data_IF_209734281330
#
_entry.id   IF_209734281330
#
_cell.length_a   1.000
_cell.length_b   1.000
_cell.length_c   1.000
_cell.angle_alpha   90.00
_cell.angle_beta   90.00
_cell.angle_gamma   90.00
#
_symmetry.space_group_name_H-M   'P 1'
#
loop_
_entity.id
_entity.type
_entity.pdbx_description
1 polymer ?
#
# COMPACT_ATOMS: atom_id res chain seq x y z
N UNK A 1 -3.53 12.97 -31.79
CA UNK A 1 -4.14 13.83 -31.26
C UNK A 1 -5.40 12.39 -31.60
N UNK A 2 -6.22 11.96 -30.36
CA UNK A 2 -7.11 11.67 -30.09
C UNK A 2 -7.89 12.25 -29.22
N UNK A 3 -9.51 12.46 -29.79
CA UNK A 3 -10.57 13.05 -29.15
C UNK A 3 -10.97 12.20 -27.87
N UNK A 4 -11.58 13.14 -27.11
CA UNK A 4 -12.07 12.26 -26.27
C UNK A 4 -13.22 11.08 -26.31
N UNK A 5 -13.20 10.21 -25.78
CA UNK A 5 -13.71 9.12 -26.33
C UNK A 5 -15.38 8.73 -25.47
N UNK A 6 -15.86 8.92 -26.69
CA UNK A 6 -17.72 8.65 -26.44
C UNK A 6 -17.98 7.08 -26.20
N UNK A 7 -18.30 7.24 -24.44
CA UNK A 7 -18.74 6.10 -23.96
C UNK A 7 -20.18 6.15 -24.20
N UNK A 8 -20.94 4.75 -25.06
CA UNK A 8 -22.10 5.15 -25.29
C UNK A 8 -23.36 4.78 -23.84
N UNK A 9 -24.72 5.28 -23.70
CA UNK A 9 -25.11 5.34 -22.24
C UNK A 9 -25.48 4.10 -22.30
N UNK A 10 -24.75 3.19 -21.66
CA UNK A 10 -25.08 1.59 -21.49
C UNK A 10 -24.46 1.19 -20.20
N UNK A 11 -25.34 0.54 -19.04
CA UNK A 11 -24.99 0.21 -18.14
C UNK A 11 -24.17 -0.77 -17.67
N UNK A 12 -24.73 -1.57 -18.67
CA UNK A 12 -24.02 -2.87 -18.56
C UNK A 12 -21.99 -3.21 -19.43
N UNK A 13 -21.90 -1.90 -20.46
CA UNK A 13 -21.10 -1.85 -21.12
C UNK A 13 -20.27 -0.78 -20.51
N UNK A 14 -20.70 0.15 -19.38
CA UNK A 14 -19.66 0.75 -18.68
C UNK A 14 -19.10 -0.29 -17.34
N UNK A 15 -19.85 -1.24 -16.83
CA UNK A 15 -19.80 -2.07 -16.11
C UNK A 15 -18.33 -2.94 -16.21
N UNK A 16 -18.52 -3.48 -17.71
CA UNK A 16 -17.19 -4.09 -18.76
C UNK A 16 -16.19 -3.01 -18.50
N UNK A 17 -16.45 -2.11 -19.19
CA UNK A 17 -14.96 -1.12 -19.07
C UNK A 17 -14.62 -0.78 -18.29
N UNK A 18 -15.16 -0.58 -16.69
CA UNK A 18 -14.63 -0.34 -15.59
C UNK A 18 -13.77 -1.83 -15.15
N UNK A 19 -14.28 -2.92 -15.31
CA UNK A 19 -13.62 -4.08 -15.03
C UNK A 19 -12.70 -4.38 -15.98
N UNK A 20 -12.77 -4.11 -17.32
CA UNK A 20 -11.42 -4.17 -17.94
C UNK A 20 -10.29 -3.19 -17.55
N UNK A 21 -11.01 -2.07 -17.87
CA UNK A 21 -9.58 -1.15 -17.99
C UNK A 21 -8.61 -1.11 -16.24
N UNK A 22 -9.68 -0.97 -14.71
CA UNK A 22 -8.92 -1.58 -13.89
C UNK A 22 -8.02 -3.15 -14.05
N UNK A 23 -8.58 -3.96 -14.48
CA UNK A 23 -7.76 -5.31 -14.58
C UNK A 23 -6.55 -5.32 -15.08
N UNK A 24 -6.57 -4.62 -15.75
CA UNK A 24 -5.01 -3.91 -17.11
C UNK A 24 -4.19 -2.85 -16.16
N UNK A 25 -4.56 -2.18 -14.96
CA UNK A 25 -3.96 -0.93 -14.39
C UNK A 25 -3.95 0.18 -15.08
N UNK A 26 -5.18 0.72 -16.26
CA UNK A 26 -5.09 1.51 -16.92
C UNK A 26 -6.15 2.60 -16.34
N UNK A 27 -6.14 3.73 -16.36
CA UNK A 27 -7.14 5.13 -16.02
C UNK A 27 -7.62 5.15 -17.45
N UNK A 28 -8.74 5.78 -17.38
CA UNK A 28 -9.75 5.97 -18.59
C UNK A 28 -10.65 7.67 -18.33
N UNK A 29 -9.92 8.53 -18.14
CA UNK A 29 -11.00 9.43 -17.17
C UNK A 29 -12.34 9.47 -17.86
N UNK A 30 -13.03 9.11 -18.61
CA UNK A 30 -13.96 9.09 -19.17
C UNK A 30 -15.32 8.45 -18.49
N UNK A 31 -14.25 7.44 -17.97
CA UNK A 31 -14.66 6.03 -17.01
C UNK A 31 -15.17 6.85 -15.63
N UNK A 32 -13.91 7.61 -15.56
CA UNK A 32 -14.52 8.51 -13.59
C UNK A 32 -15.85 8.85 -13.20
N UNK A 33 -16.56 9.54 -14.16
CA UNK A 33 -17.79 10.13 -14.10
C UNK A 33 -18.57 9.18 -14.00
N UNK A 34 -18.48 7.97 -14.81
CA UNK A 34 -19.25 6.99 -15.11
C UNK A 34 -18.79 6.16 -13.71
N UNK A 35 -17.94 5.57 -12.72
CA UNK A 35 -17.92 5.00 -11.64
C UNK A 35 -18.40 5.76 -10.72
N UNK A 36 -18.31 6.96 -10.69
CA UNK A 36 -18.93 8.29 -9.68
C UNK A 36 -20.24 8.25 -9.63
N UNK A 37 -21.35 7.93 -10.80
CA UNK A 37 -22.42 7.90 -11.05
C UNK A 37 -23.04 6.52 -10.15
N UNK A 38 -22.23 5.60 -10.73
CA UNK A 38 -22.66 3.77 -10.05
C UNK A 38 -22.50 4.07 -8.56
N UNK A 39 -21.30 4.69 -8.48
CA UNK A 39 -21.29 4.92 -6.39
C UNK A 39 -22.16 5.46 -6.25
N UNK A 40 -22.57 6.64 -6.84
CA UNK A 40 -23.98 7.70 -6.39
C UNK A 40 -25.50 6.81 -6.18
N UNK A 41 -25.37 5.73 -7.09
CA UNK A 41 -26.47 5.44 -7.21
C UNK A 41 -26.62 4.10 -6.09
N UNK A 42 -25.81 3.49 -6.15
CA UNK A 42 -25.69 2.41 -5.35
C UNK A 42 -24.43 2.44 -3.87
N UNK A 43 -24.46 3.18 -3.43
CA UNK A 43 -23.63 3.35 -2.10
C UNK A 43 -22.69 2.30 -1.29
N UNK A 44 -23.45 1.26 -0.99
CA UNK A 44 -22.90 0.48 -0.44
C UNK A 44 -22.28 -0.72 -1.32
N UNK A 45 -22.17 -0.59 -2.66
CA UNK A 45 -21.22 -1.14 -3.94
C UNK A 45 -20.18 -1.60 -3.19
N UNK A 46 -19.01 -2.27 -3.08
CA UNK A 46 -17.61 -2.56 -2.97
C UNK A 46 -16.99 -2.54 -4.45
N UNK A 47 -18.01 -2.68 -5.25
CA UNK A 47 -17.61 -2.75 -6.45
C UNK A 47 -17.68 -1.46 -7.12
N UNK A 48 -18.50 -0.34 -7.05
CA UNK A 48 -18.44 0.44 -7.10
C UNK A 48 -17.46 1.20 -7.06
N UNK A 49 -17.54 1.37 -5.22
CA UNK A 49 -16.22 1.85 -4.57
C UNK A 49 -14.71 1.79 -5.36
N UNK A 50 -14.53 0.60 -5.23
CA UNK A 50 -13.46 0.17 -5.81
C UNK A 50 -13.34 0.57 -7.54
N UNK A 51 -13.83 0.51 -8.39
CA UNK A 51 -13.55 1.01 -10.26
C UNK A 51 -13.86 2.52 -10.04
N UNK A 52 -14.26 3.15 -8.65
CA UNK A 52 -14.00 4.53 -8.59
C UNK A 52 -12.46 4.60 -8.43
N UNK A 53 -12.23 4.18 -7.30
CA UNK A 53 -10.96 4.53 -6.48
C UNK A 53 -9.69 4.29 -7.68
N UNK A 54 -10.41 3.07 -8.07
CA UNK A 54 -9.56 2.49 -9.17
C UNK A 54 -8.86 3.17 -10.44
N UNK A 55 -9.82 3.86 -11.09
CA UNK A 55 -9.93 4.79 -11.96
C UNK A 55 -9.68 6.00 -11.96
N UNK A 56 -9.35 6.67 -10.89
CA UNK A 56 -8.98 7.76 -9.98
C UNK A 56 -7.17 7.98 -9.77
N UNK A 57 -6.97 6.32 -9.06
CA UNK A 57 -5.94 6.22 -9.00
C UNK A 57 -5.00 6.16 -10.10
N UNK A 58 -5.58 5.37 -11.84
CA UNK A 58 -4.69 4.82 -12.94
C UNK A 58 -5.13 6.04 -13.64
N UNK A 59 -5.16 7.03 -13.45
CA UNK A 59 -5.65 8.05 -14.49
C UNK A 59 -4.76 9.32 -13.41
N UNK A 60 -3.88 8.98 -12.43
CA UNK A 60 -2.79 9.86 -11.95
C UNK A 60 -3.17 10.58 -10.78
N UNK A 61 -4.30 10.36 -9.75
CA UNK A 61 -4.77 11.27 -8.93
C UNK A 61 -4.26 11.42 -7.88
N UNK A 62 -3.44 12.10 -6.97
CA UNK A 62 -2.30 12.31 -6.53
C UNK A 62 -2.77 11.98 -4.57
N UNK A 63 -2.42 13.26 -4.38
CA UNK A 63 -2.44 13.37 -2.60
C UNK A 63 -4.44 13.58 -2.39
N UNK A 64 -5.29 13.84 -3.18
CA UNK A 64 -6.69 13.79 -3.05
C UNK A 64 -7.02 12.96 -3.29
N UNK A 65 -6.42 11.83 -3.32
CA UNK A 65 -7.25 10.71 -3.97
C UNK A 65 -6.96 9.30 -2.00
N UNK A 66 -6.10 9.90 -1.68
CA UNK A 66 -5.76 9.13 -0.42
C UNK A 66 -6.80 9.24 0.74
N UNK A 67 -7.32 10.10 1.04
CA UNK A 67 -8.77 9.55 2.01
C UNK A 67 -10.11 8.79 1.59
N UNK A 68 -9.90 8.84 0.66
CA UNK A 68 -10.98 7.97 -0.07
C UNK A 68 -10.36 6.29 -0.17
N UNK A 69 -9.50 6.42 -0.54
CA UNK A 69 -8.42 5.02 -0.54
C UNK A 69 -8.78 4.74 0.89
N UNK A 70 -8.30 5.31 1.75
CA UNK A 70 -8.04 4.73 3.43
C UNK A 70 -9.25 4.45 3.88
N UNK A 71 -10.67 5.30 3.22
CA UNK A 71 -11.80 5.35 3.72
C UNK A 71 -12.32 3.67 3.33
N UNK A 72 -11.89 3.74 2.25
CA UNK A 72 -12.22 2.27 0.81
C UNK A 72 -11.87 1.18 1.97
N UNK A 73 -10.41 1.04 2.06
CA UNK A 73 -10.03 -0.06 2.90
C UNK A 73 -9.98 -0.16 4.19
N UNK A 74 -10.28 1.01 4.82
CA UNK A 74 -10.79 1.12 6.50
C UNK A 74 -12.46 -0.04 6.21
N UNK A 75 -13.42 0.51 5.43
CA UNK A 75 -14.63 -0.22 5.22
C UNK A 75 -14.62 -0.91 4.59
N UNK A 76 -14.11 -1.54 3.60
CA UNK A 76 -13.97 -2.75 2.93
C UNK A 76 -12.26 -3.53 3.04
N UNK A 77 -11.74 -3.98 3.82
CA UNK A 77 -10.45 -4.68 4.14
C UNK A 77 -10.34 -5.77 2.96
N UNK A 78 -9.50 -5.80 1.97
CA UNK A 78 -9.35 -6.47 0.95
C UNK A 78 -8.33 -6.33 -0.32
N UNK A 79 -8.39 -7.65 -0.59
CA UNK A 79 -6.72 -7.56 -1.52
C UNK A 79 -6.97 -6.62 -2.37
N UNK A 80 -7.96 -6.33 -2.92
CA UNK A 80 -7.93 -5.40 -3.80
C UNK A 80 -7.98 -3.66 -3.33
N UNK A 81 -8.32 -3.70 -2.05
CA UNK A 81 -8.39 -2.24 -1.13
C UNK A 81 -6.83 -2.40 -1.07
N UNK A 82 -6.01 -3.04 -0.74
CA UNK A 82 -4.55 -3.47 -0.13
C UNK A 82 -3.54 -3.03 -1.52
N UNK A 83 -4.05 -3.34 -2.62
CA UNK A 83 -3.38 -3.18 -3.93
C UNK A 83 -3.30 -1.84 -4.35
N UNK A 84 -4.58 -0.98 -4.38
CA UNK A 84 -4.71 0.48 -4.63
C UNK A 84 -3.84 1.68 -3.43
N UNK A 85 -3.51 1.02 -2.58
CA UNK A 85 -2.75 1.79 -1.30
C UNK A 85 -1.58 1.76 -1.77
N UNK A 86 -1.13 0.33 -1.88
CA UNK A 86 0.60 -0.11 -2.55
C UNK A 86 0.67 0.41 -3.45
N UNK A 87 -0.14 0.69 -4.76
CA UNK A 87 0.08 0.96 -5.81
C UNK A 87 0.13 2.74 -5.81
N UNK A 88 -0.67 3.22 -4.95
CA UNK A 88 -0.82 4.57 -4.66
C UNK A 88 0.64 5.18 -4.11
N UNK A 89 0.96 4.64 -2.88
CA UNK A 89 1.97 4.86 -1.98
C UNK A 89 3.61 4.53 -2.94
N UNK A 90 3.55 3.52 -3.96
CA UNK A 90 4.96 3.51 -4.69
C UNK A 90 5.14 4.66 -5.49
N UNK A 91 3.57 5.67 -6.32
CA UNK A 91 3.91 6.66 -6.96
C UNK A 91 3.77 7.72 -6.36
N UNK A 92 3.63 7.80 -5.18
CA UNK A 92 3.55 9.42 -4.30
C UNK A 92 4.35 9.36 -3.12
N UNK A 93 4.45 8.23 -2.16
CA UNK A 93 5.60 8.18 -1.30
C UNK A 93 5.54 7.07 -0.94
N UNK A 94 7.02 6.26 -1.77
CA UNK A 94 7.53 4.91 -1.77
C UNK A 94 8.16 4.69 -0.32
N UNK A 95 8.49 5.62 0.47
CA UNK A 95 8.76 5.37 1.72
C UNK A 95 7.99 4.97 2.69
N UNK A 96 6.45 5.45 2.56
CA UNK A 96 5.50 4.31 3.15
C UNK A 96 5.25 3.22 3.05
N UNK A 97 5.72 2.55 1.35
CA UNK A 97 5.10 1.34 1.35
C UNK A 97 5.77 0.29 2.33
N UNK A 98 6.88 0.04 2.32
CA UNK A 98 7.59 -0.92 3.04
C UNK A 98 6.48 -0.88 4.66
N UNK A 99 6.46 0.26 5.46
CA UNK A 99 5.40 0.29 6.76
C UNK A 99 3.89 -0.23 6.32
N UNK A 100 3.49 0.66 4.90
CA UNK A 100 2.10 -0.32 4.68
C UNK A 100 1.89 -1.46 4.07
N UNK A 101 3.08 -1.97 4.03
CA UNK A 101 3.24 -3.62 3.25
C UNK A 101 2.95 -4.69 5.24
N UNK A 102 3.85 -3.88 5.93
CA UNK A 102 3.28 -4.29 7.57
C UNK A 102 2.43 -4.43 7.91
N UNK A 103 1.57 -3.38 7.70
CA UNK A 103 -0.14 -2.64 8.10
C UNK A 103 -0.50 -3.92 7.89
N UNK A 104 -0.61 -4.01 6.28
CA UNK A 104 -1.57 -4.74 5.55
C UNK A 104 -1.54 -6.48 6.34
N UNK A 105 -0.31 -6.91 6.10
CA UNK A 105 -0.14 -8.27 7.00
C UNK A 105 -0.15 -8.51 7.91
N UNK A 106 0.10 -7.54 9.41
CA UNK A 106 -0.23 -7.74 10.58
C UNK A 106 -2.19 -7.98 10.44
N UNK A 107 -2.70 -7.13 9.68
CA UNK A 107 -4.12 -7.35 9.74
C UNK A 107 -4.66 -8.36 9.22
N UNK A 108 -3.91 -9.27 8.07
CA UNK A 108 -4.17 -10.30 8.05
C UNK A 108 -3.65 -11.68 8.97
N UNK A 109 -2.63 -11.36 9.88
CA UNK A 109 -2.40 -12.26 10.97
C UNK A 109 -3.39 -12.45 11.87
N UNK A 110 -4.90 -13.17 12.21
CA UNK A 110 -5.70 -13.24 13.26
C UNK A 110 -5.64 -14.37 13.57
N UNK A 111 -6.25 -14.98 14.19
CA UNK A 111 -6.65 -16.97 14.61
C UNK A 111 -7.86 -16.91 14.28
N UNK A 112 -8.24 -18.51 14.47
CA UNK A 112 -9.58 -19.07 14.10
C UNK A 112 -10.77 -17.94 14.45
N UNK A 113 -10.78 -17.67 15.87
CA UNK A 113 -11.19 -16.19 16.60
C UNK A 113 -10.89 -14.82 16.07
N UNK A 114 -10.42 -14.61 15.21
CA UNK A 114 -10.24 -13.32 14.39
C UNK A 114 -9.64 -12.63 15.44
N UNK A 115 -8.25 -13.17 16.59
CA UNK A 115 -7.58 -12.46 17.76
C UNK A 115 -6.35 -11.92 16.70
N UNK A 116 -5.79 -11.18 16.98
CA UNK A 116 -4.20 -10.73 16.40
C UNK A 116 -3.35 -12.07 16.92
N UNK A 117 -2.56 -12.14 16.48
CA UNK A 117 -1.52 -13.09 16.33
C UNK A 117 -0.03 -12.31 16.02
N UNK A 118 0.94 -13.07 16.25
CA UNK A 118 2.00 -12.11 16.48
C UNK A 118 2.63 -12.32 15.24
N UNK A 119 2.78 -10.84 14.42
CA UNK A 119 3.32 -10.37 13.20
C UNK A 119 4.67 -10.80 13.13
N UNK A 120 5.61 -11.49 11.77
CA UNK A 120 6.87 -11.13 12.21
C UNK A 120 6.82 -10.86 11.00
N UNK A 121 7.65 -9.70 10.90
CA UNK A 121 7.65 -8.64 9.17
C UNK A 121 8.67 -9.16 8.59
N UNK A 122 8.54 -10.28 7.41
CA UNK A 122 9.47 -10.58 6.33
C UNK A 122 9.43 -12.14 6.29
N UNK A 123 8.52 -12.73 7.14
CA UNK A 123 8.33 -14.08 6.78
C UNK A 123 7.71 -14.61 5.70
N UNK A 124 6.17 -13.48 5.37
CA UNK A 124 5.93 -13.97 3.86
C UNK A 124 6.34 -13.72 2.63
N UNK A 125 6.54 -14.46 1.98
CA UNK A 125 6.77 -14.60 0.32
C UNK A 125 6.27 -13.22 0.02
N UNK A 126 4.95 -13.22 0.19
CA UNK A 126 4.54 -11.71 -0.25
C UNK A 126 5.18 -10.94 -0.16
N UNK A 127 5.48 -10.32 1.52
CA UNK A 127 5.78 -9.19 1.68
C UNK A 127 7.51 -9.25 1.50
N UNK A 128 8.26 -10.13 1.32
CA UNK A 128 9.01 -10.39 0.58
C UNK A 128 9.33 -9.86 -0.86
N UNK A 129 8.55 -10.30 -1.36
CA UNK A 129 8.47 -9.68 -2.97
C UNK A 129 7.76 -8.30 -3.29
N UNK A 130 7.02 -8.20 -2.20
CA UNK A 130 6.78 -6.46 -2.53
C UNK A 130 7.85 -5.60 -2.31
N UNK A 131 8.45 -5.81 -0.97
CA UNK A 131 10.15 -5.09 -0.71
C UNK A 131 11.02 -5.31 -1.59
N UNK A 132 11.11 -6.79 -2.55
CA UNK A 132 12.11 -6.19 -3.33
C UNK A 132 11.36 -5.48 -4.09
N UNK A 133 10.69 -5.58 -5.10
CA UNK A 133 9.44 -4.73 -5.87
C UNK A 133 10.08 -3.51 -5.66
N UNK A 134 9.79 -2.55 -4.41
CA UNK A 134 10.19 -1.50 -4.03
C UNK A 134 11.28 -0.80 -4.24
N UNK A 135 12.39 -2.18 -3.84
CA UNK A 135 13.71 -1.69 -3.55
C UNK A 135 14.37 -1.66 -4.92
N UNK A 136 13.92 -2.45 -6.14
CA UNK A 136 14.14 -2.72 -7.52
C UNK A 136 14.01 -0.60 -8.14
N UNK A 137 12.81 -0.55 -7.41
CA UNK A 137 12.09 0.50 -8.23
C UNK A 137 13.25 1.76 -8.24
N UNK A 138 14.01 2.06 -7.45
CA UNK A 138 15.00 3.47 -7.44
C UNK A 138 14.49 4.54 -6.88
N UNK A 139 13.39 4.22 -6.01
CA UNK A 139 12.56 5.79 -5.98
C UNK A 139 12.47 5.81 -4.31
N UNK A 140 13.06 4.83 -3.34
CA UNK A 140 13.45 4.94 -1.88
C UNK A 140 13.90 5.76 -1.57
N UNK A 141 13.78 6.41 -0.40
CA UNK A 141 15.00 7.16 0.64
C UNK A 141 16.08 6.26 0.56
N UNK A 142 17.46 6.96 0.94
CA UNK A 142 18.33 5.99 1.38
C UNK A 142 18.10 5.77 2.91
N UNK A 143 17.10 6.18 3.54
CA UNK A 143 16.31 5.88 4.95
C UNK A 143 15.50 4.59 4.47
N UNK A 144 14.33 4.74 3.78
CA UNK A 144 13.39 3.93 3.28
C UNK A 144 13.97 2.57 2.68
N UNK A 145 15.59 2.61 1.85
CA UNK A 145 16.18 1.78 1.20
C UNK A 145 16.56 0.72 2.71
N UNK A 146 17.58 1.54 3.41
CA UNK A 146 18.50 1.39 4.64
C UNK A 146 17.06 0.21 5.68
N UNK A 147 15.77 0.70 5.79
CA UNK A 147 14.89 0.01 6.43
C UNK A 147 14.80 -1.68 5.94
N UNK A 148 14.22 -0.75 4.64
CA UNK A 148 14.08 -2.40 3.99
C UNK A 148 14.99 -3.80 3.95
N UNK A 149 16.51 -3.22 3.67
CA UNK A 149 17.70 -3.91 3.95
C UNK A 149 17.89 -4.59 5.14
N UNK A 150 17.46 -3.62 5.99
CA UNK A 150 17.81 -4.49 7.79
C UNK A 150 16.69 -5.59 7.84
N UNK A 151 15.15 -5.53 6.89
CA UNK A 151 14.05 -6.45 7.37
C UNK A 151 14.34 -7.96 6.53
N UNK A 152 15.04 -7.52 5.12
CA UNK A 152 15.68 -8.31 4.29
C UNK A 152 16.90 -9.41 5.08
N UNK A 153 17.64 -9.25 5.87
CA UNK A 153 18.79 -9.95 6.05
C UNK A 153 19.02 -10.38 7.19
N UNK A 154 17.58 -9.86 7.86
CA UNK A 154 17.29 -10.50 9.01
C UNK A 154 18.29 -10.39 10.65
N UNK A 155 19.68 -9.91 9.74
CA UNK A 155 20.60 -9.40 10.90
C UNK A 155 21.07 -8.54 11.62
N UNK A 156 20.45 -7.40 10.60
CA UNK A 156 20.69 -5.91 10.99
C UNK A 156 19.92 -4.82 11.74
N UNK A 157 18.68 -5.17 11.45
CA UNK A 157 17.77 -4.29 12.59
C UNK A 157 18.24 -3.37 13.61
N UNK A 158 18.88 -4.21 14.61
CA UNK A 158 19.48 -3.48 15.83
C UNK A 158 20.81 -2.55 15.30
N UNK A 159 21.61 -2.84 14.19
CA UNK A 159 23.00 -2.53 14.42
C UNK A 159 22.47 -1.04 13.54
N UNK A 160 21.25 -1.10 12.25
CA UNK A 160 20.54 -0.09 11.65
C UNK A 160 20.58 1.14 12.81
N UNK A 161 19.83 0.68 14.01
CA UNK A 161 19.12 1.89 15.09
C UNK A 161 20.47 2.18 15.62
N UNK A 162 21.57 1.64 15.61
CA UNK A 162 22.56 1.90 16.47
C UNK A 162 23.57 2.85 15.59
N UNK A 163 23.87 2.63 14.16
CA UNK A 163 24.40 3.16 13.54
C UNK A 163 23.89 4.80 12.89
N UNK A 164 21.98 4.95 13.04
CA UNK A 164 21.78 5.94 12.90
C UNK A 164 21.09 7.05 13.87
N UNK A 165 21.30 6.65 15.03
CA UNK A 165 21.22 7.54 16.42
C UNK A 165 22.32 7.94 16.70
N UNK A 166 23.68 8.21 16.02
CA UNK A 166 24.53 9.05 15.87
C UNK A 166 24.56 10.36 14.67
N UNK A 167 24.22 9.91 13.74
CA UNK A 167 24.19 10.61 12.40
C UNK A 167 23.57 11.73 12.22
N UNK A 168 24.04 13.26 12.29
CA UNK A 168 23.17 13.97 12.17
C UNK A 168 22.59 14.09 11.02
N UNK A 169 22.69 13.80 10.05
CA UNK A 169 22.22 13.98 8.69
C UNK A 169 20.96 13.54 8.22
N UNK A 170 20.13 12.64 9.18
CA UNK A 170 18.85 12.13 9.20
C UNK A 170 17.78 12.38 10.11
N UNK A 171 18.22 12.89 11.07
CA UNK A 171 17.71 13.49 12.42
C UNK A 171 15.90 14.78 11.84
N UNK A 172 16.39 15.14 10.39
CA UNK A 172 15.29 16.06 9.63
C UNK A 172 14.44 15.14 9.30
N UNK A 173 14.38 13.89 8.65
CA UNK A 173 13.33 12.80 7.87
C UNK A 173 12.26 12.78 9.03
N UNK A 174 10.69 13.26 8.35
CA UNK A 174 9.64 13.08 9.04
C UNK A 174 9.26 11.42 9.13
N UNK A 175 9.91 10.62 8.38
CA UNK A 175 9.75 9.02 8.13
C UNK A 175 10.50 8.60 9.26
N UNK A 176 11.55 9.20 10.23
CA UNK A 176 12.59 8.32 10.96
C UNK A 176 11.91 8.02 11.84
N UNK A 177 11.40 8.55 12.88
CA UNK A 177 9.77 8.07 14.08
C UNK A 177 9.30 7.19 13.88
N UNK A 178 8.45 7.20 12.40
CA UNK A 178 7.31 5.93 11.92
C UNK A 178 8.25 4.78 11.63
N UNK A 179 9.51 4.45 11.04
CA UNK A 179 10.54 3.63 11.23
C UNK A 179 11.06 2.96 12.47
N UNK A 180 11.40 4.06 13.04
CA UNK A 180 11.96 3.52 14.94
C UNK A 180 10.44 2.61 15.37
N UNK A 181 9.60 3.23 15.22
CA UNK A 181 8.19 2.50 15.44
C UNK A 181 8.25 0.95 14.98
N UNK A 182 8.03 1.30 13.56
CA UNK A 182 7.73 0.08 13.08
C UNK A 182 9.05 -1.05 13.46
N UNK A 183 10.32 -1.03 13.53
CA UNK A 183 11.55 -1.75 13.75
C UNK A 183 11.60 -1.78 15.61
N UNK A 184 10.79 -1.33 16.29
CA UNK A 184 10.64 -1.71 17.86
C UNK A 184 9.23 -2.44 17.49
N UNK A 185 8.48 -2.72 16.57
CA UNK A 185 7.51 -3.62 16.59
C UNK A 185 8.20 -4.95 15.81
N UNK A 186 9.25 -4.79 15.25
CA UNK A 186 10.04 -6.31 14.57
C UNK A 186 10.69 -6.88 15.80
N UNK A 187 11.56 -6.25 16.71
CA UNK A 187 12.09 -6.64 17.87
C UNK A 187 11.60 -7.14 18.69
N UNK A 188 10.10 -7.03 19.01
CA UNK A 188 9.13 -7.43 20.20
C UNK A 188 8.78 -8.33 19.66
N UNK A 189 8.15 -8.55 18.34
CA UNK A 189 8.25 -9.67 17.35
C UNK A 189 9.28 -11.21 17.86
N UNK A 190 10.49 -10.50 17.78
CA UNK A 190 11.81 -11.16 17.45
C UNK A 190 12.47 -11.00 19.15
N UNK A 191 11.65 -11.25 20.16
CA UNK A 191 12.30 -11.14 21.88
C UNK A 191 13.61 -12.42 21.22
N UNK A 192 14.67 -11.90 21.55
CA UNK A 192 16.02 -12.34 22.04
C UNK A 192 15.84 -13.68 22.32
N UNK A 193 15.67 -14.97 22.11
CA UNK A 193 16.15 -16.20 21.86
C UNK A 193 17.55 -15.64 22.07
N UNK A 194 17.78 -16.01 23.54
CA UNK A 194 18.87 -16.23 24.81
C UNK A 194 19.50 -17.24 23.45
N UNK A 195 20.72 -17.07 22.86
CA UNK A 195 21.12 -17.44 21.85
C UNK A 195 22.47 -18.20 22.99
N UNK A 196 21.90 -19.38 23.60
CA UNK A 196 22.63 -20.33 24.37
C UNK A 196 23.46 -21.09 23.14
#
# INVERSE_FOLDING_TARGET
MEGPWLIPDDAKLHRKLLRWYSSVQTGMAELIPVAQQWQTEEPESEDARYYLCAQRLYCGEGESLLADLCAYWESYPSTQADNLLLQWSKRHCPDYFALLVMVIEARSMVDAQGQPLKYVPGESARTRLLWAEILHSGKLSPLGQSFIESLFFKRKAWAWWKSRVGSETEQDSPFLDLYRVAEQVVLEAFPKQEML
#
